data_IF_018012561393
#
_entry.id   IF_018012561393
#
_cell.length_a   1.000
_cell.length_b   1.000
_cell.length_c   1.000
_cell.angle_alpha   90.00
_cell.angle_beta   90.00
_cell.angle_gamma   90.00
#
_symmetry.space_group_name_H-M   'P 1'
#
loop_
_entity.id
_entity.type
_entity.pdbx_description
1 polymer ?
#
# COMPACT_ATOMS: atom_id res chain seq x y z
N UNK A 1 -12.55 8.49 -61.42
CA UNK A 1 -13.09 9.72 -61.20
C UNK A 1 -14.37 9.67 -60.76
N UNK A 2 -14.76 10.61 -59.27
CA UNK A 2 -16.00 10.99 -59.64
C UNK A 2 -16.36 11.72 -57.71
N UNK A 3 -15.60 12.66 -57.57
CA UNK A 3 -15.65 13.10 -56.34
C UNK A 3 -17.07 13.13 -55.81
N UNK A 4 -17.65 12.99 -54.52
CA UNK A 4 -18.91 13.79 -54.11
C UNK A 4 -18.14 13.87 -52.23
N UNK A 5 -18.25 15.08 -52.28
CA UNK A 5 -17.98 15.66 -50.88
C UNK A 5 -19.16 15.89 -49.86
N UNK A 6 -19.50 15.51 -48.78
CA UNK A 6 -20.76 15.85 -48.45
C UNK A 6 -20.34 16.59 -46.75
N UNK A 7 -19.98 17.91 -46.81
CA UNK A 7 -19.73 18.73 -45.27
C UNK A 7 -21.37 19.10 -44.90
N UNK A 8 -21.42 18.81 -43.68
CA UNK A 8 -22.28 19.00 -42.84
C UNK A 8 -21.85 20.03 -41.29
N UNK A 9 -21.82 21.12 -42.01
CA UNK A 9 -21.61 22.08 -40.53
C UNK A 9 -23.15 22.32 -39.91
N UNK A 10 -22.76 21.83 -39.13
CA UNK A 10 -24.01 22.15 -37.32
C UNK A 10 -23.45 23.13 -36.93
N UNK A 11 -23.62 24.40 -36.76
CA UNK A 11 -23.66 25.31 -35.50
C UNK A 11 -24.31 24.98 -34.31
N UNK A 12 -23.90 24.93 -33.38
CA UNK A 12 -24.72 24.59 -31.72
C UNK A 12 -23.68 25.70 -31.09
N UNK A 13 -24.29 27.24 -31.22
CA UNK A 13 -24.20 28.35 -30.58
C UNK A 13 -25.28 28.11 -29.07
N UNK A 14 -24.91 28.20 -27.61
CA UNK A 14 -25.53 28.37 -26.71
C UNK A 14 -25.10 28.67 -25.24
N UNK A 15 -25.23 29.58 -24.71
CA UNK A 15 -25.03 29.91 -23.68
C UNK A 15 -23.88 29.95 -22.74
N UNK A 16 -23.18 30.61 -22.37
CA UNK A 16 -22.87 31.31 -20.83
C UNK A 16 -24.12 31.27 -20.55
N UNK A 17 -23.87 30.91 -18.97
CA UNK A 17 -24.65 31.07 -17.37
C UNK A 17 -23.33 31.44 -16.44
N UNK A 18 -22.92 33.04 -16.90
CA UNK A 18 -22.18 33.28 -15.45
C UNK A 18 -23.14 33.56 -14.47
N UNK A 19 -23.35 32.10 -13.32
CA UNK A 19 -23.62 32.69 -12.00
C UNK A 19 -22.98 33.66 -11.46
N UNK A 20 -23.13 35.06 -11.17
CA UNK A 20 -22.75 36.13 -10.05
C UNK A 20 -23.73 35.86 -9.19
N UNK A 21 -22.61 35.16 -8.21
CA UNK A 21 -23.19 35.29 -6.68
C UNK A 21 -22.40 36.13 -5.92
N UNK A 22 -22.41 37.66 -5.48
CA UNK A 22 -22.15 38.51 -4.54
C UNK A 22 -22.96 38.73 -3.73
N UNK A 23 -22.70 38.09 -2.44
CA UNK A 23 -23.43 38.67 -1.32
C UNK A 23 -23.12 38.02 -0.30
N UNK A 24 -21.47 38.57 0.55
CA UNK A 24 -21.62 40.01 1.37
C UNK A 24 -21.86 39.47 2.69
N UNK A 25 -21.14 39.23 3.42
CA UNK A 25 -21.03 39.33 5.11
C UNK A 25 -19.84 39.45 5.76
N UNK A 26 -19.15 40.63 5.43
CA UNK A 26 -17.99 41.07 6.26
C UNK A 26 -18.41 41.89 7.89
N UNK A 27 -18.85 40.74 8.69
CA UNK A 27 -18.72 41.01 10.10
C UNK A 27 -18.89 39.76 10.86
N UNK A 28 -17.50 40.19 11.93
CA UNK A 28 -17.04 38.98 13.25
C UNK A 28 -16.24 37.44 12.53
N UNK A 29 -14.87 38.17 12.99
CA UNK A 29 -14.10 37.32 13.67
C UNK A 29 -14.29 35.78 13.81
N UNK A 30 -14.32 34.88 12.25
CA UNK A 30 -14.42 33.55 12.70
C UNK A 30 -12.97 33.53 13.05
N UNK A 31 -11.77 33.67 13.70
CA UNK A 31 -10.49 33.62 13.44
C UNK A 31 -10.79 32.19 14.38
N UNK A 32 -10.55 30.86 13.84
CA UNK A 32 -9.85 29.77 14.04
C UNK A 32 -8.89 29.63 15.70
N UNK A 33 -9.25 29.01 16.62
CA UNK A 33 -8.13 28.38 17.47
C UNK A 33 -6.63 28.24 17.07
N UNK A 34 -5.73 29.26 17.14
CA UNK A 34 -4.48 28.87 16.59
C UNK A 34 -3.87 27.49 16.14
N UNK A 35 -4.07 27.03 15.31
CA UNK A 35 -3.10 25.82 14.32
C UNK A 35 -4.31 24.86 13.49
N UNK A 36 -5.44 26.18 13.52
CA UNK A 36 -7.04 25.26 12.91
C UNK A 36 -7.32 26.50 11.64
N UNK A 37 -7.50 25.97 10.69
CA UNK A 37 -8.36 26.79 9.41
C UNK A 37 -9.53 26.61 9.40
N UNK A 38 -10.06 27.84 8.80
CA UNK A 38 -11.57 27.56 8.42
C UNK A 38 -11.73 26.94 7.23
N UNK A 39 -12.51 25.28 7.16
CA UNK A 39 -12.59 24.64 5.73
C UNK A 39 -13.95 24.54 5.37
N UNK A 40 -14.22 24.16 4.42
CA UNK A 40 -15.72 23.62 4.23
C UNK A 40 -15.65 22.64 3.28
N UNK A 41 -16.12 20.86 4.11
CA UNK A 41 -15.81 20.17 3.69
C UNK A 41 -17.15 19.71 2.96
N UNK A 42 -17.49 19.69 1.86
CA UNK A 42 -18.91 18.97 1.47
C UNK A 42 -19.49 20.00 1.35
N UNK A 43 -20.70 19.57 1.74
CA UNK A 43 -22.18 20.77 1.70
C UNK A 43 -22.31 21.14 3.35
N UNK A 44 -21.25 20.77 4.46
CA UNK A 44 -21.75 21.04 5.07
C UNK A 44 -21.08 22.62 5.59
N UNK A 45 -21.36 23.70 6.48
CA UNK A 45 -20.91 24.58 6.77
C UNK A 45 -19.37 25.05 7.19
N UNK A 46 -18.92 25.85 7.11
CA UNK A 46 -17.37 25.88 6.93
C UNK A 46 -17.19 25.81 8.84
N UNK A 47 -16.36 24.96 9.07
CA UNK A 47 -15.77 24.72 10.53
C UNK A 47 -14.33 24.64 10.67
N UNK A 48 -13.87 25.16 12.28
CA UNK A 48 -12.35 25.33 12.06
C UNK A 48 -11.67 23.63 12.15
N UNK A 49 -11.12 23.33 11.42
CA UNK A 49 -10.35 21.74 11.29
C UNK A 49 -8.56 22.27 11.15
N UNK A 50 -7.93 21.25 12.41
CA UNK A 50 -6.82 20.94 12.12
C UNK A 50 -6.41 20.86 10.79
N UNK A 51 -5.08 21.55 10.45
CA UNK A 51 -4.23 20.27 9.37
C UNK A 51 -3.75 19.29 9.45
N UNK A 52 -3.60 18.34 8.81
CA UNK A 52 -3.11 16.87 8.66
C UNK A 52 -1.66 17.24 8.07
N UNK A 53 -1.00 17.50 9.65
CA UNK A 53 0.92 17.34 8.75
C UNK A 53 1.41 16.09 8.70
N UNK A 54 1.87 15.58 7.48
CA UNK A 54 2.18 14.26 6.97
C UNK A 54 1.36 13.19 7.89
N UNK A 55 -0.06 13.12 7.33
CA UNK A 55 -1.36 12.49 7.69
C UNK A 55 -1.81 11.95 8.74
N UNK A 56 -1.27 12.62 9.98
CA UNK A 56 -1.63 12.02 11.23
C UNK A 56 -2.52 13.18 11.98
N UNK A 57 -3.79 12.64 12.84
CA UNK A 57 -4.81 13.30 13.22
C UNK A 57 -5.14 12.52 14.63
N UNK A 58 -6.01 13.35 15.85
CA UNK A 58 -5.78 12.92 16.95
C UNK A 58 -7.04 11.16 16.67
N UNK A 59 -6.80 10.99 18.00
CA UNK A 59 -7.78 9.56 18.49
C UNK A 59 -9.05 9.99 18.33
N UNK A 60 -9.27 9.19 16.94
CA UNK A 60 -10.96 9.53 16.67
C UNK A 60 -11.33 9.70 15.39
N UNK A 61 -9.94 10.89 14.16
CA UNK A 61 -10.01 11.45 14.32
C UNK A 61 -9.63 10.75 12.42
N UNK A 62 -9.78 11.22 10.97
CA UNK A 62 -9.02 10.83 10.01
C UNK A 62 -8.85 11.61 8.97
N UNK A 63 -7.42 12.18 8.34
CA UNK A 63 -7.43 12.66 7.64
C UNK A 63 -8.27 12.50 6.05
N UNK A 64 -9.00 13.63 6.09
CA UNK A 64 -9.75 13.89 4.61
C UNK A 64 -9.33 15.75 3.99
N UNK A 65 -8.64 15.56 2.55
CA UNK A 65 -8.69 16.65 2.03
C UNK A 65 -7.54 17.98 2.66
N UNK A 66 -6.54 17.00 3.60
CA UNK A 66 -5.49 18.02 3.81
C UNK A 66 -6.14 18.23 5.56
N UNK A 67 -7.31 17.42 6.00
CA UNK A 67 -7.83 18.26 6.93
C UNK A 67 -7.86 16.93 8.33
N UNK A 68 -8.12 16.85 8.92
CA UNK A 68 -8.38 15.95 10.02
C UNK A 68 -10.15 16.30 10.26
N UNK A 69 -10.99 15.12 10.56
CA UNK A 69 -12.60 15.37 10.18
C UNK A 69 -12.58 14.23 11.20
N UNK A 70 -13.42 14.20 12.23
CA UNK A 70 -13.73 13.12 13.04
C UNK A 70 -15.24 11.74 12.65
N UNK A 71 -14.24 10.47 12.74
CA UNK A 71 -15.19 9.85 11.99
C UNK A 71 -16.50 9.08 12.91
N UNK A 72 -16.88 9.77 13.86
CA UNK A 72 -18.21 10.01 15.09
C UNK A 72 -19.23 11.39 14.37
N UNK A 73 -19.33 11.03 13.26
CA UNK A 73 -20.59 11.97 12.96
C UNK A 73 -22.21 11.56 12.75
N UNK A 74 -22.31 11.45 14.32
CA UNK A 74 -24.55 11.82 14.11
C UNK A 74 -24.33 12.94 14.56
N UNK A 75 -25.02 14.19 13.96
CA UNK A 75 -25.26 15.59 14.77
C UNK A 75 -26.61 15.53 15.27
N UNK A 76 -26.69 14.89 16.56
CA UNK A 76 -27.88 14.56 17.53
C UNK A 76 -27.83 13.93 19.11
N UNK A 77 -26.51 15.02 20.05
CA UNK A 77 -26.40 14.62 21.12
C UNK A 77 -25.64 15.91 22.07
N UNK A 78 -26.30 17.01 21.54
CA UNK A 78 -26.12 17.89 22.50
C UNK A 78 -26.72 17.64 23.62
N UNK A 79 -26.29 17.37 24.70
CA UNK A 79 -26.95 17.43 26.99
C UNK A 79 -26.63 16.34 27.24
N UNK A 80 -25.87 16.26 27.95
CA UNK A 80 -25.95 15.27 29.37
C UNK A 80 -24.04 15.87 29.94
N UNK A 81 -23.81 16.63 30.47
CA UNK A 81 -22.41 16.92 31.21
C UNK A 81 -23.34 16.26 32.71
N UNK A 82 -22.85 15.02 32.83
CA UNK A 82 -22.84 14.39 34.21
C UNK A 82 -21.52 14.29 34.77
N UNK A 83 -21.11 14.86 35.27
CA UNK A 83 -19.74 14.55 36.19
C UNK A 83 -19.85 14.18 37.25
N UNK A 84 -19.20 12.84 37.71
CA UNK A 84 -19.28 12.12 38.76
C UNK A 84 -17.72 11.54 39.42
N UNK A 85 -17.21 12.60 40.04
CA UNK A 85 -16.24 12.96 41.05
C UNK A 85 -16.60 11.65 41.92
N UNK A 86 -15.77 10.46 41.99
CA UNK A 86 -14.91 9.37 42.97
C UNK A 86 -13.90 9.71 43.50
N UNK A 87 -14.00 10.63 44.77
CA UNK A 87 -12.72 10.63 45.30
C UNK A 87 -12.14 8.70 46.28
N UNK A 88 -10.64 8.26 45.45
CA UNK A 88 -10.27 7.12 46.54
C UNK A 88 -10.15 7.34 47.82
N UNK A 89 -10.67 7.01 48.66
CA UNK A 89 -10.02 7.14 50.12
C UNK A 89 -9.24 5.74 50.38
N UNK A 90 -7.87 5.95 50.66
CA UNK A 90 -6.54 4.96 50.68
C UNK A 90 -7.15 4.46 52.15
N UNK A 91 -7.57 3.67 52.68
CA UNK A 91 -7.76 3.15 53.99
C UNK A 91 -8.80 1.91 54.17
N UNK A 92 -8.93 0.99 53.27
CA UNK A 92 -10.04 -0.11 53.83
C UNK A 92 -9.20 -1.51 53.36
N UNK A 93 -8.66 -2.29 54.51
CA UNK A 93 -8.22 -3.76 54.51
C UNK A 93 -9.15 -4.43 54.45
N UNK A 94 -10.13 -5.50 53.82
CA UNK A 94 -10.92 -6.39 54.74
C UNK A 94 -10.70 -7.49 53.85
N UNK A 95 -10.55 -8.63 54.61
CA UNK A 95 -9.95 -10.13 54.04
C UNK A 95 -11.53 -10.64 54.00
N UNK A 96 -11.13 -11.62 52.45
CA UNK A 96 -12.21 -13.24 53.03
C UNK A 96 -13.14 -12.96 51.92
N UNK A 97 -12.75 -13.47 50.57
CA UNK A 97 -13.64 -14.72 49.80
C UNK A 97 -13.04 -15.93 49.32
N UNK A 98 -13.49 -17.14 49.68
CA UNK A 98 -13.20 -18.35 49.45
C UNK A 98 -13.08 -18.37 48.08
N UNK A 99 -11.75 -19.53 47.33
CA UNK A 99 -11.71 -19.56 46.32
C UNK A 99 -12.62 -20.77 45.34
N UNK A 100 -13.05 -20.43 44.76
CA UNK A 100 -13.79 -21.13 43.56
C UNK A 100 -12.95 -21.40 42.31
N UNK A 101 -12.68 -23.30 42.07
CA UNK A 101 -12.07 -23.40 41.37
C UNK A 101 -12.14 -23.31 39.35
N UNK A 102 -12.99 -22.70 39.25
CA UNK A 102 -13.99 -22.94 38.39
C UNK A 102 -14.45 -21.68 37.25
N UNK A 103 -14.20 -20.17 37.28
CA UNK A 103 -13.89 -18.98 36.36
C UNK A 103 -13.06 -18.58 35.77
N UNK A 104 -12.90 -18.86 34.38
CA UNK A 104 -12.09 -18.79 33.61
C UNK A 104 -12.59 -17.48 33.15
N UNK A 105 -12.31 -15.93 33.74
CA UNK A 105 -12.91 -14.64 33.33
C UNK A 105 -11.32 -13.85 33.20
N UNK A 106 -11.05 -13.70 32.01
CA UNK A 106 -9.60 -12.83 31.29
C UNK A 106 -10.29 -11.24 31.54
N UNK A 107 -10.28 -10.69 32.67
CA UNK A 107 -10.39 -9.84 32.57
C UNK A 107 -9.14 -8.79 33.01
N UNK A 108 -7.74 -8.23 32.08
CA UNK A 108 -7.13 -8.24 31.82
C UNK A 108 -7.29 -6.25 31.94
N UNK A 109 -6.65 -6.33 33.42
CA UNK A 109 -6.35 -4.98 34.58
C UNK A 109 -5.20 -4.28 33.45
N UNK A 110 -5.39 -3.40 33.15
CA UNK A 110 -4.38 -2.35 32.13
C UNK A 110 -3.65 -1.82 33.55
N UNK A 111 -1.95 -2.20 33.74
CA UNK A 111 -1.18 -1.15 34.69
C UNK A 111 -1.24 0.48 33.86
N UNK A 112 -1.29 1.70 34.51
CA UNK A 112 -1.21 2.84 33.71
C UNK A 112 0.10 3.39 33.54
N UNK A 113 1.06 2.45 34.17
CA UNK A 113 2.39 2.79 34.29
C UNK A 113 3.45 2.06 33.48
N UNK A 114 2.80 1.46 32.20
CA UNK A 114 3.66 0.02 31.64
C UNK A 114 4.10 1.16 30.89
N UNK A 115 5.11 2.00 30.09
CA UNK A 115 5.39 2.60 28.95
C UNK A 115 6.88 1.87 28.15
N UNK A 116 6.06 0.55 28.07
CA UNK A 116 6.32 -0.24 26.70
C UNK A 116 5.85 0.39 25.75
N UNK A 117 6.80 0.49 25.23
CA UNK A 117 6.67 0.79 23.34
C UNK A 117 6.57 -0.82 23.13
N UNK A 118 4.99 -0.85 22.44
CA UNK A 118 4.00 -2.04 21.71
C UNK A 118 4.64 -1.95 21.04
N UNK A 119 5.20 -3.18 20.17
CA UNK A 119 5.67 -2.94 18.47
C UNK A 119 4.47 -3.62 17.41
N UNK A 120 2.77 -4.19 18.40
CA UNK A 120 1.45 -4.20 18.12
C UNK A 120 0.94 -3.38 17.14
N UNK A 121 1.25 -2.59 17.12
CA UNK A 121 0.48 -1.36 16.25
C UNK A 121 0.17 -1.50 15.22
N UNK A 122 -0.21 -1.96 14.70
CA UNK A 122 -0.21 -2.69 13.09
C UNK A 122 -0.74 -1.41 12.45
N UNK A 123 0.90 -0.93 11.46
CA UNK A 123 0.42 0.26 10.51
C UNK A 123 -0.24 0.12 9.17
N UNK A 124 -1.54 1.16 8.97
CA UNK A 124 -2.02 0.79 7.99
C UNK A 124 -1.05 0.49 6.48
N UNK A 125 -1.69 -0.04 5.59
CA UNK A 125 -1.34 0.30 4.03
C UNK A 125 -1.93 1.40 3.62
N UNK A 126 -1.36 1.99 2.35
CA UNK A 126 -1.40 3.25 1.63
C UNK A 126 -2.27 2.97 0.73
N UNK A 127 -2.91 1.60 0.39
CA UNK A 127 -4.10 1.98 -0.46
C UNK A 127 -5.32 2.30 -0.53
N UNK A 128 -5.70 2.79 -1.78
CA UNK A 128 -6.93 3.36 -1.34
C UNK A 128 -8.37 3.00 -0.92
N UNK A 129 -8.93 3.27 -0.45
CA UNK A 129 -10.36 1.85 -0.28
C UNK A 129 -10.79 1.86 1.19
N UNK A 130 -11.92 1.03 1.09
CA UNK A 130 -12.80 1.06 2.61
C UNK A 130 -12.43 0.59 3.67
N UNK A 131 -10.90 -0.30 3.71
CA UNK A 131 -10.84 -1.35 4.87
C UNK A 131 -8.75 -1.42 4.19
N UNK A 132 -8.55 -1.97 5.13
CA UNK A 132 -7.03 -1.83 5.28
C UNK A 132 -6.78 -3.43 5.27
N UNK A 133 -5.53 -3.70 4.40
CA UNK A 133 -5.67 -5.08 3.44
C UNK A 133 -4.64 -5.92 4.68
N UNK A 134 -3.73 -5.22 5.48
CA UNK A 134 -2.82 -5.94 5.74
C UNK A 134 -2.95 -6.20 7.32
N UNK A 135 -3.75 -5.38 7.83
CA UNK A 135 -4.45 -4.81 9.49
C UNK A 135 -5.76 -5.38 9.21
N UNK A 136 -6.41 -5.93 8.50
CA UNK A 136 -7.79 -6.01 8.33
C UNK A 136 -8.42 -5.50 9.11
N UNK A 137 -8.69 -4.02 8.71
CA UNK A 137 -9.20 -2.96 9.81
C UNK A 137 -10.42 -2.58 8.68
N UNK A 138 -11.50 -2.16 9.04
CA UNK A 138 -11.89 -1.74 8.37
C UNK A 138 -13.34 -2.11 8.11
N UNK A 139 -13.63 -3.48 8.29
CA UNK A 139 -14.85 -4.41 7.11
C UNK A 139 -15.63 -5.02 8.84
N UNK A 140 -16.81 -5.30 8.57
CA UNK A 140 -17.86 -5.59 9.39
C UNK A 140 -17.42 -6.81 10.06
N UNK A 141 -17.80 -7.44 11.08
CA UNK A 141 -17.64 -8.95 11.46
C UNK A 141 -18.25 -10.14 10.44
N UNK A 142 -17.35 -11.27 10.06
CA UNK A 142 -17.69 -11.93 8.77
C UNK A 142 -17.38 -11.71 7.53
N UNK A 143 -16.56 -10.25 7.47
CA UNK A 143 -16.08 -9.68 6.52
C UNK A 143 -14.17 -9.40 6.32
N UNK A 144 -13.65 -9.85 5.39
CA UNK A 144 -11.83 -9.17 5.15
C UNK A 144 -12.01 -8.02 4.42
N UNK A 145 -11.04 -7.70 4.21
CA UNK A 145 -10.88 -6.61 3.30
C UNK A 145 -9.59 -7.15 2.16
N UNK A 146 -10.10 -7.05 0.96
CA UNK A 146 -9.28 -7.25 -0.24
C UNK A 146 -9.48 -6.16 -0.97
N UNK A 147 -8.47 -6.69 -2.16
CA UNK A 147 -8.23 -5.84 -3.24
C UNK A 147 -9.81 -5.91 -4.15
N UNK A 148 -10.52 -5.41 -4.42
CA UNK A 148 -11.88 -5.45 -5.32
C UNK A 148 -11.70 -4.90 -6.44
N UNK A 149 -10.75 -4.08 -6.73
CA UNK A 149 -10.62 -3.39 -8.03
C UNK A 149 -9.21 -2.24 -8.14
N UNK A 150 -9.59 -1.35 -8.89
CA UNK A 150 -8.15 -0.88 -9.40
C UNK A 150 -7.57 -1.11 -10.75
N UNK A 151 -5.82 -0.42 -10.91
CA UNK A 151 -5.32 -0.69 -11.58
C UNK A 151 -4.11 -1.24 -11.12
N UNK A 152 -3.23 -2.45 -12.13
CA UNK A 152 -2.12 -2.43 -10.98
C UNK A 152 -1.06 -1.42 -10.51
N UNK A 153 -1.05 -0.64 -11.03
CA UNK A 153 -0.62 0.98 -10.09
C UNK A 153 -1.46 1.64 -9.32
N UNK A 154 -2.49 1.29 -9.10
CA UNK A 154 -3.37 2.09 -8.31
C UNK A 154 -4.66 1.26 -7.57
N UNK A 155 -4.37 -0.19 -7.30
CA UNK A 155 -5.61 -1.29 -6.41
C UNK A 155 -6.03 -0.27 -5.58
N UNK A 156 -7.21 -0.84 -5.67
CA UNK A 156 -8.67 -0.32 -4.62
C UNK A 156 -8.78 -1.44 -3.77
N UNK A 157 -8.82 -1.31 -2.52
CA UNK A 157 -9.51 -2.08 -1.43
C UNK A 157 -10.90 -2.04 -0.88
N UNK A 158 -12.21 -3.43 -1.11
CA UNK A 158 -12.84 -3.09 -0.26
C UNK A 158 -13.29 -4.28 0.47
N UNK A 159 -14.30 -4.42 1.52
CA UNK A 159 -15.05 -5.47 2.22
C UNK A 159 -15.82 -6.24 1.19
N UNK A 160 -15.34 -7.58 1.65
CA UNK A 160 -15.69 -8.94 0.91
C UNK A 160 -16.25 -9.79 1.83
N UNK A 161 -17.03 -10.92 1.60
CA UNK A 161 -17.61 -12.19 2.62
C UNK A 161 -16.29 -12.90 3.24
N UNK A 162 -15.70 -13.34 4.26
CA UNK A 162 -14.74 -14.17 4.42
C UNK A 162 -15.30 -15.88 4.21
N UNK A 163 -14.08 -16.49 3.31
CA UNK A 163 -14.08 -17.36 3.08
C UNK A 163 -13.64 -18.65 4.31
N UNK A 164 -13.33 -19.76 3.68
CA UNK A 164 -12.45 -20.57 4.71
C UNK A 164 -11.20 -21.43 3.85
N UNK A 165 -11.39 -21.01 2.49
CA UNK A 165 -9.95 -21.46 2.09
C UNK A 165 -8.24 -21.10 2.69
N UNK A 166 -7.91 -21.84 3.20
CA UNK A 166 -6.62 -21.66 3.76
C UNK A 166 -5.34 -21.11 2.83
N UNK A 167 -4.33 -20.76 3.32
CA UNK A 167 -2.97 -20.60 2.38
C UNK A 167 -2.99 -21.66 1.27
N UNK A 168 -2.56 -21.54 -0.02
CA UNK A 168 -1.97 -22.21 -1.00
C UNK A 168 -3.77 -23.08 -1.82
N UNK A 169 -4.66 -23.06 -1.12
CA UNK A 169 -5.90 -23.57 -1.19
C UNK A 169 -6.37 -22.84 -2.68
N UNK A 170 -7.68 -23.46 -3.29
CA UNK A 170 -7.92 -22.95 -5.00
C UNK A 170 -9.21 -22.35 -4.55
N UNK A 171 -8.83 -20.78 -4.84
CA UNK A 171 -9.63 -20.18 -4.80
C UNK A 171 -10.45 -19.25 -6.43
N UNK A 172 -11.91 -19.15 -6.72
CA UNK A 172 -12.27 -18.22 -7.59
C UNK A 172 -12.81 -16.98 -7.42
N UNK A 173 -12.40 -16.57 -6.51
CA UNK A 173 -12.62 -15.08 -5.99
C UNK A 173 -11.48 -14.51 -4.16
N UNK A 174 -11.88 -13.36 -3.86
CA UNK A 174 -11.51 -12.54 -2.77
C UNK A 174 -12.23 -13.59 -1.64
N UNK A 175 -12.97 -13.82 -1.91
CA UNK A 175 -14.59 -13.73 -0.76
C UNK A 175 -14.49 -15.52 -0.74
N UNK A 176 -13.68 -16.25 -0.71
CA UNK A 176 -13.36 -17.57 -0.22
C UNK A 176 -12.38 -17.63 0.31
N UNK A 177 -11.51 -17.10 0.49
CA UNK A 177 -10.15 -17.18 1.20
C UNK A 177 -10.39 -16.48 2.66
N UNK A 178 -9.70 -17.25 4.03
CA UNK A 178 -9.88 -16.73 4.81
C UNK A 178 -9.06 -15.32 4.84
N UNK A 179 -9.38 -14.61 5.74
CA UNK A 179 -9.18 -13.18 6.76
C UNK A 179 -7.26 -12.60 6.28
N UNK A 180 -6.98 -11.97 5.64
CA UNK A 180 -5.88 -11.64 5.34
C UNK A 180 -5.20 -11.64 4.36
N UNK A 181 -6.33 -13.14 3.31
CA UNK A 181 -5.38 -13.59 2.32
C UNK A 181 -6.30 -12.74 0.70
N UNK A 182 -5.18 -13.06 -0.21
CA UNK A 182 -5.87 -12.46 -1.27
C UNK A 182 -6.12 -14.01 -2.32
N UNK A 183 -7.28 -13.73 -3.40
CA UNK A 183 -6.99 -14.65 -4.39
C UNK A 183 -6.12 -14.22 -5.56
N UNK A 184 -5.25 -14.79 -5.75
CA UNK A 184 -3.73 -14.63 -6.84
C UNK A 184 -4.19 -15.63 -8.00
N UNK A 185 -4.97 -15.42 -9.47
CA UNK A 185 -4.83 -16.00 -10.29
C UNK A 185 -3.68 -16.87 -11.08
N UNK A 186 -4.18 -18.19 -11.13
CA UNK A 186 -2.75 -18.73 -11.29
C UNK A 186 -1.82 -18.75 -12.89
N UNK A 187 -2.76 -17.84 -13.89
CA UNK A 187 -2.50 -17.55 -14.80
C UNK A 187 -3.61 -16.27 -15.24
N UNK A 188 -2.86 -15.45 -16.11
CA UNK A 188 -3.62 -14.20 -16.82
C UNK A 188 -4.98 -14.87 -17.24
N UNK A 189 -5.89 -14.29 -16.91
CA UNK A 189 -7.15 -14.66 -17.65
C UNK A 189 -7.50 -15.87 -17.19
N UNK A 190 -6.98 -16.58 -16.11
CA UNK A 190 -7.30 -17.70 -14.72
C UNK A 190 -8.50 -17.15 -14.69
N UNK A 191 -9.70 -18.33 -14.54
CA UNK A 191 -11.03 -18.28 -13.19
C UNK A 191 -11.15 -18.99 -12.38
N UNK A 192 -10.01 -19.24 -11.94
CA UNK A 192 -9.38 -19.81 -10.78
C UNK A 192 -7.59 -19.51 -10.63
N UNK A 193 -7.93 -19.11 -8.28
CA UNK A 193 -6.34 -18.66 -8.38
C UNK A 193 -5.77 -19.95 -7.21
N UNK A 194 -5.19 -19.40 -6.25
CA UNK A 194 -5.03 -19.58 -4.71
C UNK A 194 -5.05 -18.58 -4.18
N UNK A 195 -5.39 -18.84 -2.43
CA UNK A 195 -5.20 -18.09 -1.71
C UNK A 195 -3.91 -17.61 -1.23
N UNK A 196 -2.90 -16.41 -1.34
CA UNK A 196 -1.94 -15.93 -0.23
C UNK A 196 -2.31 -14.66 0.13
N UNK A 197 -1.39 -15.02 1.57
CA UNK A 197 -1.23 -14.09 2.86
C UNK A 197 -0.75 -12.49 1.87
N UNK A 198 -1.64 -11.56 2.90
CA UNK A 198 -1.20 -10.20 2.55
C UNK A 198 0.26 -10.33 3.81
N UNK A 199 1.06 -9.14 3.19
CA UNK A 199 2.42 -8.89 4.19
C UNK A 199 2.99 -7.49 3.78
N UNK A 200 3.79 -7.50 4.53
CA UNK A 200 4.38 -5.97 5.03
C UNK A 200 5.76 -6.37 4.53
N UNK A 201 5.99 -5.86 2.94
CA UNK A 201 7.36 -5.98 2.59
C UNK A 201 8.76 -4.72 3.30
N UNK A 202 8.12 -3.55 3.81
CA UNK A 202 9.13 -2.50 4.56
C UNK A 202 9.39 -3.42 6.20
N UNK A 203 9.13 -4.68 6.48
CA UNK A 203 9.09 -5.15 7.59
C UNK A 203 8.05 -5.13 8.49
N UNK A 204 8.01 -5.96 9.47
CA UNK A 204 6.61 -5.85 10.08
C UNK A 204 5.81 -7.07 9.97
N UNK A 205 4.76 -7.15 11.32
CA UNK A 205 3.69 -7.98 10.81
C UNK A 205 2.19 -8.03 9.74
N UNK A 206 1.88 -8.95 9.38
CA UNK A 206 1.55 -9.74 8.89
C UNK A 206 3.13 -9.98 8.43
N UNK A 207 3.89 -11.67 8.53
CA UNK A 207 4.66 -11.86 8.24
C UNK A 207 4.71 -13.53 7.15
N UNK A 208 5.82 -13.75 6.20
CA UNK A 208 5.24 -14.77 5.26
C UNK A 208 5.86 -15.91 6.02
N UNK A 209 5.32 -17.22 5.74
CA UNK A 209 5.64 -18.36 6.28
C UNK A 209 7.04 -18.72 6.06
N UNK A 210 8.07 -19.22 6.60
CA UNK A 210 9.57 -19.43 6.34
C UNK A 210 9.60 -20.48 5.02
N UNK A 211 10.44 -19.06 4.78
CA UNK A 211 10.97 -19.81 2.95
C UNK A 211 10.40 -18.66 2.18
N UNK A 212 9.49 -18.19 2.20
CA UNK A 212 8.34 -17.19 1.68
C UNK A 212 8.94 -15.72 2.10
N UNK A 213 8.92 -15.02 0.87
CA UNK A 213 9.16 -13.13 0.66
C UNK A 213 8.06 -12.72 0.28
N UNK A 214 8.06 -11.30 1.08
CA UNK A 214 6.54 -10.35 0.97
C UNK A 214 7.31 -9.89 -0.42
N UNK A 215 6.50 -9.95 -1.70
CA UNK A 215 6.42 -9.56 -2.58
C UNK A 215 5.31 -8.48 -3.18
N UNK A 216 6.01 -7.06 -3.54
CA UNK A 216 5.36 -5.51 -2.87
C UNK A 216 4.36 -5.63 -4.11
N UNK A 217 2.96 -5.38 -3.49
CA UNK A 217 1.84 -4.86 -4.62
C UNK A 217 1.43 -3.67 -4.54
N UNK A 218 1.94 -2.81 -3.90
CA UNK A 218 2.63 -1.23 -4.26
C UNK A 218 3.95 -1.11 -4.69
N UNK A 219 3.96 0.34 -4.98
CA UNK A 219 5.13 0.68 -5.33
C UNK A 219 5.67 1.13 -4.27
N UNK A 220 5.31 1.88 -2.94
CA UNK A 220 5.51 2.06 -2.11
C UNK A 220 5.55 1.21 -0.72
N UNK A 221 5.84 -0.19 -0.95
CA UNK A 221 5.98 -1.66 -0.35
C UNK A 221 5.05 -1.36 1.10
N UNK A 222 4.03 -0.66 0.94
CA UNK A 222 3.39 -0.29 1.78
C UNK A 222 2.07 -1.77 2.49
N UNK A 223 1.94 -2.44 1.10
CA UNK A 223 1.45 -3.97 1.36
C UNK A 223 2.11 -4.81 0.42
N UNK A 224 1.89 -6.43 0.25
CA UNK A 224 2.78 -7.08 -0.79
C UNK A 224 1.53 -8.37 -0.35
N UNK A 225 2.17 -9.56 -0.97
CA UNK A 225 1.72 -10.83 -0.87
C UNK A 225 2.97 -11.66 -0.42
N UNK A 226 2.70 -13.22 0.13
CA UNK A 226 3.64 -13.67 0.21
C UNK A 226 4.06 -14.97 -0.81
N UNK A 227 5.53 -14.90 -1.24
CA UNK A 227 5.78 -15.95 -2.66
C UNK A 227 6.47 -16.28 -2.00
N UNK A 228 6.74 -17.66 -2.72
CA UNK A 228 7.59 -18.72 -2.85
C UNK A 228 8.88 -17.73 -3.67
N UNK A 229 9.76 -17.74 -3.14
CA UNK A 229 11.26 -17.46 -4.28
C UNK A 229 11.35 -18.60 -5.22
N UNK A 230 10.71 -17.90 -6.35
CA UNK A 230 11.50 -19.59 -7.63
C UNK A 230 12.37 -18.90 -8.97
N UNK A 231 13.02 -18.98 -9.07
CA UNK A 231 13.93 -18.41 -10.38
C UNK A 231 13.60 -18.92 -11.87
N UNK A 232 12.41 -18.29 -12.38
CA UNK A 232 11.75 -18.78 -13.88
C UNK A 232 12.48 -18.75 -14.77
N UNK A 233 13.60 -17.71 -14.26
CA UNK A 233 15.23 -17.89 -15.56
C UNK A 233 16.23 -17.37 -15.03
N UNK A 234 17.08 -18.22 -16.02
CA UNK A 234 18.61 -17.59 -15.76
C UNK A 234 18.60 -16.31 -16.07
N UNK A 235 19.81 -15.30 -15.85
CA UNK A 235 20.09 -13.86 -16.26
C UNK A 235 20.97 -14.84 -17.71
N UNK A 236 22.15 -15.02 -16.72
CA UNK A 236 23.25 -15.71 -18.22
C UNK A 236 23.05 -17.34 -18.09
N UNK A 237 22.72 -18.27 -19.55
CA UNK A 237 22.53 -16.89 -20.60
C UNK A 237 20.66 -16.57 -20.17
N UNK A 238 20.29 -15.75 -21.07
CA UNK A 238 18.94 -15.65 -21.44
C UNK A 238 18.44 -16.01 -22.50
N UNK A 239 18.70 -17.49 -22.26
CA UNK A 239 17.57 -18.45 -23.08
C UNK A 239 16.12 -18.54 -22.39
N UNK A 240 15.88 -18.50 -21.29
CA UNK A 240 14.73 -18.56 -20.83
C UNK A 240 13.58 -17.66 -21.21
N UNK A 241 13.45 -16.61 -21.32
CA UNK A 241 12.66 -15.71 -21.27
C UNK A 241 12.13 -15.89 -23.07
N UNK A 242 11.07 -15.08 -23.36
CA UNK A 242 10.45 -14.98 -24.47
C UNK A 242 10.84 -13.56 -24.88
N UNK A 243 10.92 -13.54 -26.43
CA UNK A 243 11.08 -12.29 -27.23
C UNK A 243 10.79 -10.99 -26.77
N UNK A 244 11.29 -10.21 -26.54
CA UNK A 244 10.76 -8.77 -26.10
C UNK A 244 10.97 -8.67 -24.31
N UNK A 245 11.44 -10.19 -23.69
CA UNK A 245 11.20 -10.25 -22.42
C UNK A 245 13.47 -10.14 -22.06
N UNK A 246 13.58 -9.97 -20.80
CA UNK A 246 14.53 -10.14 -20.50
C UNK A 246 14.56 -10.89 -18.56
N UNK A 247 15.55 -11.69 -18.30
CA UNK A 247 15.12 -12.40 -16.38
C UNK A 247 15.58 -10.89 -15.91
N UNK A 248 15.01 -11.06 -15.12
CA UNK A 248 15.07 -9.48 -14.03
C UNK A 248 15.00 -10.36 -12.17
N UNK A 249 16.21 -9.90 -11.69
CA UNK A 249 16.03 -10.07 -10.30
C UNK A 249 15.12 -9.11 -9.76
N UNK A 250 13.78 -9.87 -9.13
CA UNK A 250 12.52 -9.39 -8.57
C UNK A 250 12.82 -9.19 -6.95
N UNK A 251 11.75 -8.86 -6.28
CA UNK A 251 11.98 -9.54 -4.68
C UNK A 251 11.32 -11.15 -4.21
N UNK A 252 10.82 -11.67 -5.22
CA UNK A 252 10.56 -12.94 -5.02
C UNK A 252 11.51 -13.75 -6.48
N UNK A 253 12.86 -13.46 -6.78
CA UNK A 253 13.47 -14.26 -7.54
C UNK A 253 13.78 -13.33 -8.94
N UNK A 254 14.04 -14.44 -10.05
CA UNK A 254 14.32 -14.26 -11.09
C UNK A 254 12.89 -14.22 -12.12
N UNK A 255 12.34 -13.39 -12.46
CA UNK A 255 11.05 -13.07 -13.46
C UNK A 255 11.67 -12.82 -14.78
N UNK A 256 10.94 -13.43 -15.77
CA UNK A 256 11.12 -12.99 -17.05
C UNK A 256 9.77 -11.45 -17.54
N UNK A 257 10.51 -10.42 -17.52
CA UNK A 257 9.59 -9.32 -17.66
C UNK A 257 10.10 -8.63 -18.93
N UNK A 258 8.73 -7.80 -19.68
CA UNK A 258 9.09 -7.48 -20.88
C UNK A 258 10.22 -6.04 -20.50
N UNK A 259 10.86 -5.82 -21.44
CA UNK A 259 12.12 -4.87 -21.48
C UNK A 259 11.58 -3.66 -22.31
N UNK A 260 12.37 -2.20 -22.18
CA UNK A 260 12.09 -1.08 -22.66
C UNK A 260 12.86 -1.37 -24.40
N UNK A 261 12.58 -1.63 -25.23
CA UNK A 261 13.75 -1.68 -25.84
C UNK A 261 13.98 -0.13 -26.78
N UNK A 262 13.61 0.62 -26.37
CA UNK A 262 14.27 2.43 -26.50
C UNK A 262 15.03 2.55 -25.50
N UNK A 263 15.10 2.08 -24.67
CA UNK A 263 16.11 2.73 -23.06
C UNK A 263 17.67 2.63 -23.64
N UNK A 264 18.21 3.32 -23.31
CA UNK A 264 20.01 3.28 -23.43
C UNK A 264 20.84 2.97 -21.81
N UNK A 265 22.13 2.68 -22.25
CA UNK A 265 22.65 3.15 -20.87
C UNK A 265 22.84 4.46 -20.79
N UNK A 266 22.58 4.74 -19.23
CA UNK A 266 22.81 6.15 -18.61
C UNK A 266 21.04 6.77 -18.26
N UNK A 267 20.40 5.90 -19.12
CA UNK A 267 18.84 6.64 -19.03
C UNK A 267 18.51 6.62 -17.89
N UNK A 268 18.03 7.45 -17.19
CA UNK A 268 17.26 7.34 -15.99
C UNK A 268 15.91 6.36 -15.93
N UNK A 269 15.69 5.37 -14.93
CA UNK A 269 15.00 4.42 -15.24
C UNK A 269 14.53 4.50 -12.72
N UNK A 270 12.69 4.21 -13.13
CA UNK A 270 12.76 3.99 -11.49
C UNK A 270 12.41 2.58 -11.42
N UNK A 271 12.26 1.34 -12.55
CA UNK A 271 11.98 0.19 -12.45
C UNK A 271 13.06 -1.08 -13.30
N UNK A 272 13.21 -2.10 -13.11
CA UNK A 272 14.14 -2.82 -13.72
C UNK A 272 13.32 -3.31 -15.86
N UNK A 273 12.68 -3.31 -15.56
CA UNK A 273 11.57 -3.12 -16.69
C UNK A 273 11.89 -1.89 -18.09
N UNK A 274 12.24 -1.04 -17.11
CA UNK A 274 12.36 0.79 -17.85
C UNK A 274 13.38 0.47 -18.90
N UNK A 275 14.64 -0.53 -18.69
CA UNK A 275 15.92 -0.65 -19.55
C UNK A 275 15.70 -1.75 -20.53
N UNK A 276 16.63 -1.41 -21.37
CA UNK A 276 16.66 -2.79 -22.73
C UNK A 276 17.09 -3.99 -22.28
N UNK A 277 17.18 -4.63 -23.09
CA UNK A 277 17.61 -5.97 -22.84
C UNK A 277 19.25 -6.46 -22.90
N UNK A 278 19.42 -7.34 -21.92
CA UNK A 278 20.87 -7.10 -20.87
C UNK A 278 21.21 -6.22 -20.06
N UNK A 279 19.93 -5.08 -19.75
CA UNK A 279 20.15 -4.03 -19.20
C UNK A 279 19.42 -4.12 -18.00
N UNK A 280 20.01 -3.66 -16.70
CA UNK A 280 19.22 -3.04 -15.46
C UNK A 280 18.80 -1.95 -15.22
N UNK A 281 18.05 -1.80 -14.13
CA UNK A 281 18.47 -0.20 -13.40
C UNK A 281 19.15 -0.44 -12.17
N UNK A 282 19.97 0.07 -12.13
CA UNK A 282 20.86 0.33 -11.36
C UNK A 282 21.52 1.44 -10.83
N UNK A 283 21.96 1.64 -9.40
CA UNK A 283 22.19 2.90 -8.91
C UNK A 283 21.62 3.19 -7.35
N UNK A 284 22.16 4.26 -6.41
CA UNK A 284 20.73 4.49 -5.26
C UNK A 284 19.60 5.27 -5.34
N UNK A 285 18.54 5.03 -4.42
CA UNK A 285 17.51 5.60 -4.80
C UNK A 285 16.99 6.85 -5.25
N UNK A 286 16.21 7.10 -6.05
CA UNK A 286 16.08 8.49 -6.58
C UNK A 286 17.28 9.11 -7.93
N UNK A 287 18.77 8.24 -8.08
CA UNK A 287 19.61 8.10 -9.20
C UNK A 287 19.91 6.78 -9.62
N UNK A 288 18.95 6.16 -10.22
CA UNK A 288 18.67 4.83 -11.03
C UNK A 288 19.07 5.11 -12.63
N UNK A 289 19.69 4.28 -12.78
CA UNK A 289 19.91 4.66 -14.30
C UNK A 289 20.19 2.80 -14.89
N UNK A 290 20.28 2.89 -16.06
CA UNK A 290 20.01 2.01 -17.01
C UNK A 290 21.53 1.42 -17.03
N UNK A 291 22.05 0.23 -16.69
CA UNK A 291 23.81 -0.16 -17.21
C UNK A 291 22.90 -2.00 -17.66
N UNK A 292 24.07 -2.04 -18.22
CA UNK A 292 24.29 -3.31 -18.68
C UNK A 292 24.44 -4.31 -17.38
N UNK A 293 24.11 -5.54 -17.73
CA UNK A 293 24.21 -6.99 -17.07
C UNK A 293 26.04 -7.28 -17.27
N UNK A 294 26.42 -8.04 -16.79
CA UNK A 294 27.87 -8.59 -16.83
C UNK A 294 27.59 -9.85 -16.12
N UNK A 295 28.22 -10.86 -16.54
CA UNK A 295 28.64 -12.31 -15.91
C UNK A 295 29.81 -11.65 -15.03
N UNK A 296 29.87 -12.10 -13.37
CA UNK A 296 30.80 -11.96 -12.90
C UNK A 296 32.25 -12.60 -12.79
N UNK A 297 33.25 -11.87 -13.10
CA UNK A 297 34.25 -12.25 -13.17
C UNK A 297 34.26 -12.21 -15.12
N UNK A 298 33.63 -11.76 -15.65
CA UNK A 298 34.09 -11.49 -17.51
C UNK A 298 33.59 -9.71 -17.24
N UNK A 299 34.46 -9.03 -18.56
CA UNK A 299 34.32 -7.87 -18.79
C UNK A 299 33.50 -7.42 -20.12
N UNK A 300 32.87 -8.89 -20.68
CA UNK A 300 32.55 -8.73 -22.52
C UNK A 300 31.83 -7.96 -22.18
N UNK A 301 30.93 -7.62 -21.08
CA UNK A 301 29.78 -6.98 -21.22
C UNK A 301 29.58 -5.41 -20.82
N UNK A 302 30.55 -4.88 -20.74
CA UNK A 302 30.99 -4.03 -19.99
C UNK A 302 31.70 -2.84 -21.18
N UNK A 303 31.24 -1.66 -21.02
CA UNK A 303 32.10 -0.70 -22.07
C UNK A 303 33.38 -0.28 -21.75
N UNK A 304 34.50 0.17 -22.20
CA UNK A 304 35.66 0.40 -22.21
C UNK A 304 36.18 0.97 -21.44
N UNK A 305 36.85 1.21 -19.85
CA UNK A 305 36.77 1.33 -18.90
C UNK A 305 35.94 1.00 -17.98
N UNK A 306 34.90 0.34 -17.68
CA UNK A 306 33.87 -0.19 -16.79
C UNK A 306 34.28 -1.48 -16.68
N UNK A 307 33.94 -1.74 -14.84
CA UNK A 307 34.22 -3.32 -14.68
C UNK A 307 32.63 -3.70 -14.14
N UNK A 308 33.07 -5.43 -14.12
CA UNK A 308 31.55 -5.69 -13.48
C UNK A 308 31.65 -5.60 -12.71
N UNK A 309 30.36 -4.80 -11.75
CA UNK A 309 30.33 -5.50 -9.94
C UNK A 309 29.22 -5.97 -9.48
N UNK A 310 29.72 -6.64 -9.07
CA UNK A 310 28.86 -7.70 -8.74
C UNK A 310 27.31 -7.20 -7.45
N UNK A 311 26.14 -7.59 -8.47
CA UNK A 311 25.12 -7.10 -7.40
C UNK A 311 24.68 -7.82 -6.32
N UNK A 312 24.16 -7.59 -5.60
CA UNK A 312 23.90 -7.90 -3.94
C UNK A 312 22.25 -7.84 -3.94
N UNK A 313 21.86 -9.20 -3.77
CA UNK A 313 20.55 -9.39 -3.76
C UNK A 313 19.62 -9.79 -2.27
N UNK A 314 18.29 -10.10 -2.38
CA UNK A 314 18.05 -10.51 -0.62
C UNK A 314 18.77 -11.30 -0.19
N UNK A 315 19.13 -12.29 -0.47
CA UNK A 315 20.07 -13.64 -0.46
C UNK A 315 21.49 -13.77 -0.28
N UNK A 316 22.02 -12.21 -0.75
CA UNK A 316 23.41 -12.28 -0.47
C UNK A 316 24.26 -11.82 -2.76
N UNK A 317 25.36 -11.94 -2.48
CA UNK A 317 26.14 -11.71 -3.69
C UNK A 317 25.21 -12.63 -4.60
N UNK A 318 24.99 -11.88 -5.99
CA UNK A 318 24.58 -12.40 -7.07
C UNK A 318 25.25 -12.89 -8.00
N UNK A 319 24.57 -14.12 -8.98
CA UNK A 319 26.20 -15.00 -9.74
C UNK A 319 26.39 -13.27 -11.05
N UNK A 320 25.67 -12.49 -11.17
CA UNK A 320 26.29 -11.90 -12.38
C UNK A 320 26.45 -9.80 -11.56
N UNK A 321 26.55 -9.04 -12.07
CA UNK A 321 26.80 -8.42 -12.26
C UNK A 321 26.12 -6.68 -12.98
N UNK A 322 26.64 -5.53 -12.58
CA UNK A 322 26.04 -4.79 -13.61
C UNK A 322 27.52 -4.16 -14.06
N UNK A 323 27.66 -2.82 -15.27
CA UNK A 323 29.03 -2.63 -15.51
C UNK A 323 28.32 -1.28 -15.45
N UNK A 324 29.77 -1.01 -13.99
CA UNK A 324 29.95 0.21 -13.15
C UNK A 324 31.65 1.10 -13.70
N UNK A 325 31.72 1.82 -13.66
CA UNK A 325 33.10 2.54 -13.86
C UNK A 325 33.52 2.11 -12.67
N UNK A 326 34.80 1.80 -13.01
CA UNK A 326 35.91 1.79 -11.63
C UNK A 326 36.27 2.46 -10.63
N UNK A 327 35.97 2.02 -9.35
CA UNK A 327 36.01 3.61 -8.13
C UNK A 327 37.20 3.55 -8.27
#
# INVERSE_FOLDING_TARGET
MKKSVLRLSSVFALSCVMILGACGDDSKDSSCPAGQDLVQVGASPAQCLSPCNAGVCGAGEMCTSGYCVSTTGNPNNQNNTNNNNTTVDPNNTNNNTTVDPNNTNNNTTVDPNNTNNNPDECVPSTLAGACDVVCQTGCAAGQSCAITGGTASAPQTGCVGTGTAGEGEECSGANLCEVGMMCVPTAQGATTGTCIKFCRPSGGEPSCATGDVCAPITQDGSAGICETPEDECTQFPNDSCAEGQNCYLTQVGLRCIDFKADATVGAACAGPNECNDGQGCVGPQGSTTCRNFCETGSTDQCAEGEQCTTLQGPNGALPFGACLMGM
#
